data_IF_352375935562
#
_entry.id   IF_352375935562
#
_cell.length_a   1.000
_cell.length_b   1.000
_cell.length_c   1.000
_cell.angle_alpha   90.00
_cell.angle_beta   90.00
_cell.angle_gamma   90.00
#
_symmetry.space_group_name_H-M   'P 1'
#
loop_
_entity.id
_entity.type
_entity.pdbx_description
1 polymer ?
#
# COMPACT_ATOMS: atom_id res chain seq x y z
N UNK A 1 20.23 4.63 -20.10
CA UNK A 1 19.06 5.29 -19.48
C UNK A 1 19.69 5.57 -17.99
N UNK A 2 19.64 7.25 -18.15
CA UNK A 2 20.62 7.87 -16.81
C UNK A 2 19.45 7.75 -15.54
N UNK A 3 19.49 7.22 -14.64
CA UNK A 3 18.73 7.72 -13.66
C UNK A 3 19.23 9.22 -13.26
N UNK A 4 18.48 10.40 -12.94
CA UNK A 4 18.76 11.38 -12.88
C UNK A 4 19.74 11.89 -11.30
N UNK A 5 20.63 12.21 -11.86
CA UNK A 5 21.71 12.36 -10.88
C UNK A 5 21.40 13.17 -9.22
N UNK A 6 19.93 13.80 -9.14
CA UNK A 6 19.14 14.49 -8.07
C UNK A 6 18.44 12.93 -7.33
N UNK A 7 17.67 12.35 -7.91
CA UNK A 7 17.54 10.79 -7.42
C UNK A 7 18.34 10.19 -6.93
N UNK A 8 19.50 9.92 -7.45
CA UNK A 8 20.77 9.29 -7.03
C UNK A 8 21.12 9.96 -5.08
N UNK A 9 21.40 11.11 -5.95
CA UNK A 9 21.73 11.95 -4.37
C UNK A 9 21.13 12.07 -3.39
N UNK A 10 19.64 12.48 -3.88
CA UNK A 10 18.56 12.13 -2.64
C UNK A 10 18.13 10.72 -2.22
N UNK A 11 18.23 9.46 -2.79
CA UNK A 11 18.53 8.20 -2.02
C UNK A 11 19.98 7.82 -1.17
N UNK A 12 20.76 8.55 -1.40
CA UNK A 12 22.24 8.45 -1.60
C UNK A 12 21.92 9.12 0.54
N UNK A 13 21.53 10.30 0.36
CA UNK A 13 21.86 11.34 1.94
C UNK A 13 20.61 10.75 2.92
N UNK A 14 19.56 10.26 2.04
CA UNK A 14 18.37 9.35 2.68
C UNK A 14 18.83 8.35 3.59
N UNK A 15 19.58 7.02 2.85
CA UNK A 15 20.14 6.35 3.28
C UNK A 15 21.35 6.39 4.54
N UNK A 16 22.34 7.42 4.16
CA UNK A 16 23.07 8.01 5.08
C UNK A 16 22.54 8.44 6.09
N UNK A 17 21.43 9.46 6.26
CA UNK A 17 20.47 10.00 7.72
C UNK A 17 19.76 9.12 8.21
N UNK A 18 19.06 7.80 7.59
CA UNK A 18 18.64 6.60 8.54
C UNK A 18 19.68 5.38 9.12
N UNK A 19 21.30 5.82 8.78
CA UNK A 19 21.99 4.91 9.08
C UNK A 19 21.88 3.66 8.54
N UNK A 20 21.65 3.78 7.26
CA UNK A 20 21.40 2.26 6.65
C UNK A 20 22.69 1.49 6.36
N UNK A 21 22.07 0.19 6.97
CA UNK A 21 23.55 -0.88 6.19
C UNK A 21 23.41 -1.76 5.56
N UNK A 22 23.75 -1.78 4.44
CA UNK A 22 23.09 -3.22 3.75
C UNK A 22 22.96 -4.81 4.90
N UNK A 23 21.91 -5.52 4.78
CA UNK A 23 21.95 -6.62 5.72
C UNK A 23 21.62 -7.43 4.24
N UNK A 24 22.22 -8.54 4.79
CA UNK A 24 21.84 -9.78 3.51
C UNK A 24 20.66 -10.13 3.78
N UNK A 25 19.69 -11.05 2.44
CA UNK A 25 18.38 -11.46 3.08
C UNK A 25 18.66 -12.33 4.13
N UNK A 26 17.84 -12.63 4.86
CA UNK A 26 17.42 -13.84 5.67
C UNK A 26 17.50 -15.06 4.74
N UNK A 27 17.91 -16.22 5.50
CA UNK A 27 17.97 -17.95 5.04
C UNK A 27 16.72 -17.75 4.76
N UNK A 28 15.96 -18.38 3.61
CA UNK A 28 14.48 -19.01 3.57
C UNK A 28 13.99 -19.48 4.66
N UNK A 29 13.14 -18.85 4.97
CA UNK A 29 11.74 -19.63 6.15
C UNK A 29 11.12 -20.25 5.75
N UNK A 30 11.11 -21.69 5.95
CA UNK A 30 9.95 -22.79 4.92
C UNK A 30 9.07 -22.61 5.89
N UNK A 31 8.97 -22.38 7.19
CA UNK A 31 7.75 -21.99 7.47
C UNK A 31 6.62 -20.72 7.59
N UNK A 32 7.46 -19.96 6.89
CA UNK A 32 6.56 -18.86 5.74
C UNK A 32 6.75 -19.05 4.74
N UNK A 33 7.42 -18.79 3.81
CA UNK A 33 6.90 -19.12 2.36
C UNK A 33 6.93 -20.54 2.16
N UNK A 34 6.59 -21.87 2.08
CA UNK A 34 5.99 -22.95 2.19
C UNK A 34 4.72 -22.88 1.76
N UNK A 35 3.82 -22.67 3.09
CA UNK A 35 2.50 -21.97 3.21
C UNK A 35 2.15 -20.78 2.29
N UNK A 36 2.80 -19.81 2.02
CA UNK A 36 2.36 -18.60 1.24
C UNK A 36 2.76 -18.94 0.06
N UNK A 37 3.49 -19.75 -0.50
CA UNK A 37 3.55 -20.28 -2.14
C UNK A 37 2.53 -21.27 -2.60
N UNK A 38 2.01 -22.08 -1.54
CA UNK A 38 0.63 -22.69 -1.85
C UNK A 38 -0.37 -21.98 -1.55
N UNK A 39 -0.85 -20.86 -1.03
CA UNK A 39 -1.91 -20.03 -0.79
C UNK A 39 -2.05 -19.27 -1.72
N UNK A 40 -0.57 -18.13 -2.21
CA UNK A 40 -0.91 -17.63 -3.56
C UNK A 40 -1.17 -18.70 -4.63
N UNK A 41 -1.20 -19.82 -4.92
CA UNK A 41 -1.44 -20.60 -6.34
C UNK A 41 -2.52 -21.13 -5.79
N UNK A 42 -2.84 -21.98 -4.57
CA UNK A 42 -4.42 -22.32 -4.49
C UNK A 42 -5.47 -21.70 -4.00
N UNK A 43 -5.18 -20.67 -3.42
CA UNK A 43 -6.24 -19.68 -2.69
C UNK A 43 -6.33 -18.33 -3.53
N UNK A 44 -5.28 -17.92 -3.50
CA UNK A 44 -5.44 -16.63 -4.04
C UNK A 44 -5.30 -16.58 -5.97
N UNK A 45 -4.66 -17.11 -6.45
CA UNK A 45 -4.44 -17.19 -8.07
C UNK A 45 -5.88 -17.72 -8.75
N UNK A 46 -6.92 -18.52 -7.84
CA UNK A 46 -7.90 -19.54 -9.10
C UNK A 46 -8.98 -18.11 -8.69
N UNK A 47 -8.76 -16.61 -7.80
CA UNK A 47 -9.74 -15.70 -8.08
C UNK A 47 -9.19 -14.81 -8.62
N UNK A 48 -8.18 -14.69 -9.63
CA UNK A 48 -7.86 -14.24 -10.46
C UNK A 48 -7.26 -14.49 -11.72
N UNK A 49 -7.17 -13.88 -13.08
CA UNK A 49 -6.84 -14.10 -14.15
C UNK A 49 -5.22 -14.15 -14.63
N UNK A 50 -4.82 -14.08 -13.50
CA UNK A 50 -2.98 -13.68 -13.54
C UNK A 50 -2.55 -15.08 -13.70
N UNK A 51 -1.00 -15.19 -14.15
CA UNK A 51 -0.39 -16.11 -15.04
C UNK A 51 0.10 -16.58 -13.91
N UNK A 52 0.76 -17.76 -13.78
CA UNK A 52 1.81 -18.30 -12.87
C UNK A 52 2.98 -17.49 -12.56
N UNK A 53 3.22 -16.73 -13.48
CA UNK A 53 4.60 -15.56 -13.60
C UNK A 53 4.36 -14.71 -12.63
N UNK A 54 3.02 -13.98 -12.84
CA UNK A 54 2.56 -13.13 -12.39
C UNK A 54 2.33 -13.19 -10.90
N UNK A 55 1.58 -14.53 -10.69
CA UNK A 55 1.67 -14.46 -9.34
C UNK A 55 2.97 -14.99 -8.30
N UNK A 56 4.13 -15.49 -9.13
CA UNK A 56 5.50 -15.19 -8.53
C UNK A 56 6.11 -14.10 -8.12
N UNK A 57 5.78 -13.34 -9.16
CA UNK A 57 5.93 -11.77 -8.75
C UNK A 57 5.32 -11.18 -7.82
N UNK A 58 4.20 -11.46 -7.54
CA UNK A 58 3.24 -10.80 -6.47
C UNK A 58 3.63 -11.55 -5.03
N UNK A 59 3.96 -13.03 -4.91
CA UNK A 59 4.44 -13.36 -3.86
C UNK A 59 5.68 -13.26 -3.73
N UNK A 60 6.52 -13.09 -4.40
CA UNK A 60 7.77 -11.82 -4.35
C UNK A 60 7.85 -10.67 -3.81
N UNK A 61 6.87 -9.63 -4.36
CA UNK A 61 6.72 -8.70 -3.54
C UNK A 61 5.92 -8.39 -2.36
N UNK A 62 4.97 -9.07 -1.98
CA UNK A 62 4.44 -9.36 -0.90
C UNK A 62 4.51 -10.05 0.50
N UNK A 63 5.69 -10.86 -0.01
CA UNK A 63 6.24 -12.09 1.36
C UNK A 63 7.22 -11.21 1.37
N UNK A 64 8.20 -10.79 0.22
CA UNK A 64 9.82 -10.02 0.81
C UNK A 64 9.64 -9.33 1.53
N UNK A 65 8.59 -8.00 0.97
CA UNK A 65 8.25 -6.60 2.05
C UNK A 65 7.98 -6.85 3.57
N UNK A 66 7.30 -7.87 3.57
CA UNK A 66 6.68 -8.03 5.05
C UNK A 66 7.78 -9.27 5.67
N UNK A 67 8.55 -10.22 5.32
CA UNK A 67 9.27 -10.55 6.19
C UNK A 67 10.68 -9.55 6.53
N UNK A 68 11.39 -8.92 5.65
CA UNK A 68 12.09 -8.22 6.27
C UNK A 68 11.60 -6.58 6.57
N UNK A 69 10.55 -6.36 6.82
CA UNK A 69 10.06 -5.36 7.30
C UNK A 69 9.42 -5.45 9.02
N UNK A 70 9.78 -6.95 9.11
CA UNK A 70 8.64 -7.16 10.41
C UNK A 70 9.78 -8.21 11.06
N UNK A 71 11.04 -8.53 11.27
CA UNK A 71 11.89 -9.74 11.38
C UNK A 71 11.13 -10.04 12.90
N UNK A 72 11.19 -9.34 13.86
CA UNK A 72 10.69 -9.75 14.76
C UNK A 72 9.25 -9.77 15.21
N UNK A 73 8.66 -10.29 14.02
CA UNK A 73 7.04 -10.38 14.17
C UNK A 73 6.56 -11.89 14.05
N UNK A 74 5.92 -12.70 14.52
CA UNK A 74 5.17 -13.80 14.37
C UNK A 74 5.32 -14.56 13.14
N UNK A 75 5.34 -15.57 12.79
CA UNK A 75 5.01 -15.76 11.59
C UNK A 75 3.63 -16.13 10.73
N UNK A 76 2.51 -16.20 11.62
CA UNK A 76 1.05 -15.95 11.58
C UNK A 76 1.04 -14.57 11.14
N UNK A 77 1.32 -14.14 11.98
CA UNK A 77 1.17 -12.23 11.64
C UNK A 77 1.82 -11.75 10.48
N UNK A 78 3.12 -12.22 10.12
CA UNK A 78 3.39 -12.03 8.60
C UNK A 78 2.86 -12.64 7.96
N UNK A 79 2.52 -13.44 7.81
CA UNK A 79 1.69 -14.41 7.19
C UNK A 79 -0.01 -13.65 6.44
N UNK A 80 -0.54 -13.02 7.65
CA UNK A 80 -1.38 -12.51 6.84
C UNK A 80 -1.32 -11.21 6.54
N UNK A 81 -0.70 -10.39 7.08
CA UNK A 81 0.17 -8.97 6.52
C UNK A 81 0.31 -9.26 4.75
N UNK A 82 1.11 -10.72 4.26
CA UNK A 82 1.93 -10.52 3.50
C UNK A 82 0.12 -11.23 2.89
N UNK A 83 -0.92 -11.99 3.03
CA UNK A 83 -1.87 -11.65 2.76
C UNK A 83 -3.13 -10.98 2.12
N UNK A 84 -2.57 -10.08 2.98
CA UNK A 84 -3.64 -8.93 2.55
C UNK A 84 -2.80 -7.81 1.64
N UNK A 85 -1.19 -7.89 1.73
CA UNK A 85 -0.59 -6.95 0.67
C UNK A 85 -0.77 -7.83 -0.48
N UNK A 86 -0.91 -8.82 -0.63
CA UNK A 86 -1.11 -9.65 -2.02
C UNK A 86 -2.05 -9.64 -2.57
N UNK A 87 -3.32 -9.76 -1.91
CA UNK A 87 -4.80 -9.24 -2.13
C UNK A 87 -4.54 -7.81 -2.39
N UNK A 88 -4.55 -6.72 -1.73
CA UNK A 88 -4.50 -5.20 -2.08
C UNK A 88 -3.69 -4.86 -3.79
N UNK A 89 -2.05 -5.53 -3.84
CA UNK A 89 -1.66 -4.88 -4.80
C UNK A 89 -2.77 -5.94 -6.20
N UNK A 90 -3.03 -7.05 -5.87
CA UNK A 90 -4.15 -7.76 -7.32
C UNK A 90 -5.46 -7.06 -7.16
N UNK A 91 -5.64 -6.35 -6.23
CA UNK A 91 -7.10 -5.06 -6.37
C UNK A 91 -6.44 -3.95 -7.19
N UNK A 92 -5.36 -3.26 -6.97
CA UNK A 92 -4.77 -2.19 -7.55
C UNK A 92 -5.01 -2.51 -8.88
N UNK A 93 -4.52 -3.34 -9.47
CA UNK A 93 -3.61 -3.87 -10.78
C UNK A 93 -4.91 -4.48 -11.81
N UNK A 94 -6.44 -4.72 -11.01
CA UNK A 94 -7.78 -5.38 -11.41
C UNK A 94 -8.66 -4.39 -11.71
N UNK A 95 -8.39 -3.11 -10.89
CA UNK A 95 -9.51 -2.37 -11.09
C UNK A 95 -10.13 -1.68 -12.15
N UNK A 96 -9.34 -1.98 -13.32
CA UNK A 96 -9.73 -1.81 -14.89
C UNK A 96 -10.69 -2.48 -14.94
N UNK A 97 -10.55 -3.76 -15.02
CA UNK A 97 -11.22 -4.51 -15.07
C UNK A 97 -12.84 -4.36 -14.68
N UNK A 98 -13.84 -4.56 -15.89
CA UNK A 98 -15.03 -3.83 -14.96
C UNK A 98 -15.98 -4.70 -14.37
N UNK A 99 -15.98 -6.22 -14.65
CA UNK A 99 -15.92 -6.72 -13.40
C UNK A 99 -15.84 -7.02 -12.16
N UNK A 100 -14.28 -6.85 -11.90
CA UNK A 100 -13.81 -6.65 -10.93
C UNK A 100 -14.24 -5.40 -9.90
N UNK A 101 -14.07 -4.19 -11.06
CA UNK A 101 -14.90 -2.80 -10.42
C UNK A 101 -15.90 -2.93 -9.90
N UNK A 102 -17.07 -3.34 -10.54
CA UNK A 102 -18.50 -3.61 -10.25
C UNK A 102 -18.49 -4.47 -9.10
N UNK A 103 -17.47 -5.32 -8.30
CA UNK A 103 -17.70 -6.01 -7.03
C UNK A 103 -17.45 -5.32 -5.90
N UNK A 104 -16.21 -4.34 -6.30
CA UNK A 104 -15.28 -3.52 -5.46
C UNK A 104 -16.57 -2.37 -5.19
N UNK A 105 -16.81 -1.72 -5.79
CA UNK A 105 -18.00 -0.83 -5.78
C UNK A 105 -18.86 -0.87 -4.68
N UNK A 106 -19.49 -2.17 -4.69
CA UNK A 106 -20.48 -2.99 -3.89
C UNK A 106 -19.65 -3.21 -2.16
N UNK A 107 -18.29 -3.13 -1.98
CA UNK A 107 -17.74 -3.99 -1.27
C UNK A 107 -18.02 -3.19 0.68
N UNK A 108 -17.79 -1.81 0.45
CA UNK A 108 -17.76 -1.00 2.10
C UNK A 108 -19.60 -0.84 2.22
N UNK A 109 -20.48 -1.30 1.13
CA UNK A 109 -21.57 -1.43 1.47
C UNK A 109 -22.31 -2.49 1.93
N UNK A 110 -21.53 -3.25 1.43
CA UNK A 110 -22.00 -4.98 2.06
C UNK A 110 -21.54 -4.65 3.17
N UNK A 111 -20.35 -4.31 3.59
CA UNK A 111 -19.67 -4.08 4.84
C UNK A 111 -20.47 -3.94 6.08
N UNK A 112 -20.94 -2.78 5.50
CA UNK A 112 -21.56 -2.18 7.21
C UNK A 112 -23.05 -2.12 7.23
N UNK A 113 -23.69 -3.17 6.00
CA UNK A 113 -24.71 -3.85 6.41
C UNK A 113 -24.64 -5.08 6.89
N UNK A 114 -23.20 -5.81 7.06
CA UNK A 114 -22.89 -7.16 7.65
C UNK A 114 -23.51 -7.99 6.50
N UNK A 115 -22.94 -7.46 4.84
CA UNK A 115 -23.82 -8.98 4.13
C UNK A 115 -22.44 -9.64 3.75
N UNK A 116 -22.43 -10.76 3.51
CA UNK A 116 -21.16 -11.50 3.16
C UNK A 116 -20.53 -10.79 1.89
N UNK A 117 -18.99 -10.89 1.71
CA UNK A 117 -18.68 -10.44 0.52
C UNK A 117 -18.91 -11.12 -0.68
N UNK A 118 -18.42 -10.71 -2.15
CA UNK A 118 -18.56 -11.35 -3.33
C UNK A 118 -17.65 -12.37 -3.49
N UNK A 119 -17.97 -13.69 -3.94
CA UNK A 119 -17.15 -14.79 -3.73
C UNK A 119 -15.78 -14.39 -4.67
N UNK A 120 -14.76 -15.13 -4.49
CA UNK A 120 -13.44 -14.86 -4.96
C UNK A 120 -12.89 -13.89 -3.80
N UNK A 121 -12.09 -13.08 -4.82
CA UNK A 121 -11.09 -12.10 -4.05
C UNK A 121 -11.68 -11.35 -2.91
N UNK A 122 -12.26 -10.45 -2.91
CA UNK A 122 -13.19 -9.67 -2.05
C UNK A 122 -13.57 -10.26 -0.61
N UNK A 123 -14.12 -11.55 -0.72
CA UNK A 123 -14.46 -12.85 0.18
C UNK A 123 -13.38 -12.89 0.93
N UNK A 124 -12.11 -13.44 0.09
CA UNK A 124 -10.84 -13.57 0.48
C UNK A 124 -10.03 -12.44 1.28
N UNK A 125 -10.53 -11.36 1.07
CA UNK A 125 -9.54 -9.75 1.63
C UNK A 125 -10.53 -9.70 2.60
N UNK A 126 -11.56 -9.30 3.06
CA UNK A 126 -12.36 -10.00 4.12
C UNK A 126 -12.46 -10.41 5.17
N UNK A 127 -12.10 -11.96 4.79
CA UNK A 127 -12.00 -13.05 5.51
C UNK A 127 -10.71 -12.80 6.49
N UNK A 128 -9.56 -12.61 5.56
CA UNK A 128 -8.14 -12.02 6.03
C UNK A 128 -8.23 -10.79 6.39
N UNK A 129 -8.68 -9.68 6.70
CA UNK A 129 -8.83 -8.73 7.53
C UNK A 129 -9.39 -9.22 9.11
N UNK A 130 -10.49 -10.24 8.94
CA UNK A 130 -10.99 -10.71 10.20
C UNK A 130 -10.41 -11.42 10.66
N UNK A 131 -9.54 -12.24 10.42
CA UNK A 131 -8.11 -13.30 10.56
C UNK A 131 -7.07 -12.24 11.82
N UNK A 132 -7.05 -11.04 10.99
CA UNK A 132 -5.94 -10.14 11.19
C UNK A 132 -6.47 -9.19 12.25
N UNK A 133 -7.69 -9.08 12.66
CA UNK A 133 -8.47 -8.17 13.84
C UNK A 133 -8.72 -9.13 15.20
N UNK A 134 -8.71 -10.38 14.45
CA UNK A 134 -8.59 -11.53 16.01
C UNK A 134 -7.00 -11.40 16.24
N UNK A 135 -5.82 -11.40 15.62
CA UNK A 135 -4.62 -11.12 16.24
C UNK A 135 -4.49 -10.14 17.05
N UNK A 136 -5.10 -8.98 16.88
CA UNK A 136 -5.29 -7.97 17.76
C UNK A 136 -5.51 -7.71 18.93
N UNK A 137 -6.66 -8.75 19.26
CA UNK A 137 -7.16 -9.70 20.25
C UNK A 137 -7.97 -8.56 21.39
N UNK A 138 -7.86 -7.97 22.52
CA UNK A 138 -8.66 -7.11 23.22
C UNK A 138 -7.61 -5.33 23.14
N UNK A 139 -7.13 -5.40 22.44
CA UNK A 139 -6.53 -4.23 22.17
C UNK A 139 -6.63 -2.96 21.09
N UNK A 140 -8.58 -2.89 21.28
CA UNK A 140 -8.89 -2.23 20.72
C UNK A 140 -8.70 -1.01 19.80
N UNK A 141 -7.89 -0.47 20.48
CA UNK A 141 -6.82 0.64 19.74
C UNK A 141 -6.11 0.56 18.57
N UNK A 142 -5.12 -0.43 18.93
CA UNK A 142 -3.79 -0.55 18.28
C UNK A 142 -4.60 -1.56 16.93
N UNK A 143 -5.93 -2.61 17.34
CA UNK A 143 -6.71 -3.02 16.16
C UNK A 143 -7.75 -2.25 15.43
N UNK A 144 -8.09 -1.26 15.74
CA UNK A 144 -8.42 0.18 14.92
C UNK A 144 -7.56 0.66 13.87
N UNK A 145 -6.12 0.89 14.78
CA UNK A 145 -5.03 1.82 13.58
C UNK A 145 -4.29 0.44 12.47
N UNK A 146 -4.71 -0.90 12.65
CA UNK A 146 -4.31 -1.86 12.21
C UNK A 146 -5.41 -2.48 10.95
N UNK A 147 -6.64 -2.17 10.90
CA UNK A 147 -7.78 -2.43 10.63
C UNK A 147 -8.39 -2.10 9.61
N UNK A 148 -8.77 -0.90 10.12
CA UNK A 148 -9.17 0.41 9.28
C UNK A 148 -8.83 0.71 8.36
N UNK A 149 -7.62 0.99 7.95
CA UNK A 149 -6.81 1.26 6.69
C UNK A 149 -7.26 -0.24 5.45
N UNK A 150 -7.03 -1.02 5.89
CA UNK A 150 -7.13 -2.35 4.89
C UNK A 150 -8.87 -1.87 4.18
N UNK A 151 -9.78 -1.61 5.45
CA UNK A 151 -11.09 -1.35 4.68
C UNK A 151 -11.10 0.04 3.94
N UNK A 152 -10.59 1.31 4.26
CA UNK A 152 -10.56 2.41 3.63
C UNK A 152 -9.53 1.94 2.56
N UNK A 153 -8.48 1.09 2.07
CA UNK A 153 -8.06 0.92 0.91
C UNK A 153 -8.86 1.14 -0.19
N UNK A 154 -10.19 0.06 -0.03
CA UNK A 154 -11.01 -0.29 -1.72
C UNK A 154 -12.09 1.02 -1.77
N UNK A 155 -11.90 1.95 -0.62
CA UNK A 155 -12.42 3.19 -1.24
C UNK A 155 -11.30 4.18 -1.87
N UNK A 156 -10.47 4.21 -0.99
CA UNK A 156 -9.50 4.91 -1.62
C UNK A 156 -9.29 4.37 -3.29
N UNK A 157 -9.14 2.97 -3.85
CA UNK A 157 -9.06 2.49 -5.20
C UNK A 157 -10.09 3.09 -5.88
N UNK A 158 -11.16 3.09 -5.27
CA UNK A 158 -12.40 3.84 -6.40
C UNK A 158 -12.50 5.36 -6.54
N UNK A 159 -11.78 5.85 -5.48
CA UNK A 159 -11.46 7.16 -5.26
C UNK A 159 -10.92 7.58 -6.48
N UNK A 160 -9.48 6.88 -6.74
CA UNK A 160 -8.31 6.95 -7.47
C UNK A 160 -8.79 6.42 -8.69
N UNK A 161 -9.87 5.71 -9.46
CA UNK A 161 -10.30 5.38 -10.66
C UNK A 161 -11.56 6.50 -10.71
N UNK A 162 -11.88 7.13 -10.25
CA UNK A 162 -13.20 8.23 -10.63
C UNK A 162 -12.38 9.32 -10.37
N UNK A 163 -11.34 10.01 -10.11
CA UNK A 163 -10.46 11.04 -10.32
C UNK A 163 -9.65 11.11 -11.60
N UNK A 164 -9.13 9.91 -11.97
CA UNK A 164 -8.47 9.72 -12.91
C UNK A 164 -9.50 9.24 -14.50
N UNK A 165 -10.54 8.74 -13.66
CA UNK A 165 -12.07 8.84 -15.20
C UNK A 165 -12.75 10.15 -15.34
N UNK A 166 -12.42 10.74 -14.26
CA UNK A 166 -13.76 11.89 -14.26
C UNK A 166 -13.09 13.03 -15.19
N UNK A 167 -13.92 13.69 -15.85
CA UNK A 167 -13.51 14.98 -16.91
C UNK A 167 -12.81 15.96 -15.62
N UNK A 168 -12.86 15.93 -14.36
CA UNK A 168 -12.42 16.77 -12.92
C UNK A 168 -11.09 17.49 -13.47
N UNK A 169 -10.72 16.63 -14.63
CA UNK A 169 -9.08 17.16 -15.18
C UNK A 169 -9.20 17.29 -16.93
N UNK A 170 -10.15 16.85 -17.68
CA UNK A 170 -10.80 17.35 -18.77
C UNK A 170 -11.36 18.56 -19.30
N UNK A 171 -11.77 19.32 -17.87
CA UNK A 171 -11.72 20.64 -18.00
C UNK A 171 -10.80 21.37 -18.38
N UNK A 172 -10.35 21.88 -19.44
CA UNK A 172 -9.25 23.00 -20.27
C UNK A 172 -8.97 23.70 -18.32
N UNK A 173 -8.03 23.66 -18.56
CA UNK A 173 -7.43 24.33 -17.19
C UNK A 173 -7.45 25.75 -17.91
N UNK A 174 -8.22 26.60 -17.71
CA UNK A 174 -8.00 27.92 -18.11
C UNK A 174 -6.13 27.80 -17.68
N UNK A 175 -5.74 28.39 -18.10
CA UNK A 175 -4.47 28.40 -17.85
C UNK A 175 -3.72 29.14 -16.63
N UNK A 176 -4.94 29.56 -15.98
CA UNK A 176 -4.62 30.82 -15.22
C UNK A 176 -4.86 29.75 -13.56
N UNK A 177 -5.81 28.73 -13.76
CA UNK A 177 -6.45 28.30 -12.36
C UNK A 177 -5.52 27.04 -12.13
N UNK A 178 -4.18 26.28 -11.85
CA UNK A 178 -4.22 25.72 -11.26
C UNK A 178 -4.70 24.86 -9.73
N UNK A 179 -5.47 23.57 -10.04
CA UNK A 179 -6.03 23.28 -9.10
C UNK A 179 -5.02 22.65 -7.68
N UNK A 180 -4.02 22.59 -7.86
CA UNK A 180 -2.61 22.77 -7.15
C UNK A 180 -2.92 24.09 -6.20
N UNK A 181 -3.16 24.93 -6.42
CA UNK A 181 -3.60 26.05 -5.66
C UNK A 181 -4.98 25.91 -4.78
N UNK A 182 -5.98 25.69 -4.72
CA UNK A 182 -7.12 25.24 -4.37
C UNK A 182 -7.57 24.57 -3.12
N UNK A 183 -6.19 23.14 -3.27
CA UNK A 183 -6.66 22.36 -1.93
C UNK A 183 -4.80 21.54 -2.02
N UNK A 184 -4.13 22.26 -1.41
CA UNK A 184 -2.51 22.19 -1.94
C UNK A 184 -2.21 21.12 -0.25
N UNK A 185 -3.28 20.62 0.40
CA UNK A 185 -3.79 18.66 1.17
C UNK A 185 -4.03 17.93 0.50
N UNK A 186 -4.60 18.20 -0.88
CA UNK A 186 -5.14 17.41 -1.08
C UNK A 186 -4.87 16.02 -1.95
N UNK A 187 -3.14 15.90 -2.08
CA UNK A 187 -2.53 14.64 -2.80
C UNK A 187 -1.79 14.25 -1.29
N UNK A 188 -1.45 14.95 -0.12
CA UNK A 188 -1.36 14.00 1.00
C UNK A 188 -2.04 13.28 1.56
N UNK A 189 -3.97 13.79 1.34
CA UNK A 189 -4.95 13.16 1.54
C UNK A 189 -5.32 12.21 0.88
N UNK A 190 -5.37 11.68 -0.20
CA UNK A 190 -5.66 10.99 -1.43
C UNK A 190 -4.38 9.39 -0.32
N UNK A 191 -2.98 10.06 -0.81
CA UNK A 191 -2.02 9.11 -0.31
C UNK A 191 -2.38 8.71 1.03
N UNK A 192 -2.65 9.03 1.94
CA UNK A 192 -2.79 8.75 3.75
C UNK A 192 -3.87 7.50 3.01
N UNK A 193 -5.43 8.01 2.31
CA UNK A 193 -6.42 7.09 2.39
C UNK A 193 -5.97 5.78 1.46
N UNK A 194 -4.96 5.48 0.06
CA UNK A 194 -4.58 4.68 -0.71
C UNK A 194 -3.39 3.91 0.07
N UNK A 195 -2.55 4.32 1.15
CA UNK A 195 -1.26 3.68 1.33
C UNK A 195 -1.22 2.67 2.27
N UNK A 196 -2.42 2.09 3.26
CA UNK A 196 -2.45 1.49 4.20
C UNK A 196 -1.42 1.73 5.28
N UNK A 197 -0.49 2.55 5.48
CA UNK A 197 1.15 3.01 6.05
C UNK A 197 0.27 2.82 7.53
N UNK A 198 -0.75 3.23 7.86
CA UNK A 198 -1.17 3.19 9.51
C UNK A 198 -1.13 1.99 9.61
N UNK A 199 -1.46 0.81 8.94
CA UNK A 199 -2.05 -0.58 9.62
C UNK A 199 -0.58 -0.74 9.17
N UNK A 200 0.58 -1.00 8.49
CA UNK A 200 1.95 -1.48 8.86
C UNK A 200 2.75 -0.82 9.56
N UNK A 201 2.13 0.83 10.03
CA UNK A 201 2.86 1.24 11.36
C UNK A 201 2.32 1.09 12.47
N UNK A 202 0.93 0.26 12.88
CA UNK A 202 0.53 -0.58 13.92
C UNK A 202 1.00 -2.04 14.02
N UNK A 203 1.17 -2.71 12.81
CA UNK A 203 1.75 -4.05 12.76
C UNK A 203 3.41 -3.89 13.34
N UNK A 204 4.46 -2.83 13.58
CA UNK A 204 5.57 -2.57 14.45
C UNK A 204 5.53 -2.74 15.47
N UNK A 205 4.26 -2.48 16.19
CA UNK A 205 3.79 -2.75 17.75
C UNK A 205 3.22 -4.06 18.12
N UNK A 206 3.00 -4.93 16.98
CA UNK A 206 2.21 -6.03 17.54
C UNK A 206 3.27 -7.17 16.87
N UNK A 207 4.32 -7.72 17.77
CA UNK A 207 4.91 -9.09 17.53
C UNK A 207 4.02 -10.30 17.77
N UNK A 208 3.33 -10.79 18.31
CA UNK A 208 2.89 -11.55 18.86
C UNK A 208 1.29 -11.54 18.91
N UNK A 209 0.23 -12.51 19.21
CA UNK A 209 -1.32 -12.49 19.46
C UNK A 209 -0.99 -12.18 20.80
N UNK A 210 -0.63 -12.56 21.81
CA UNK A 210 -0.54 -12.51 23.13
C UNK A 210 -0.08 -11.33 23.46
N UNK A 211 1.12 -10.64 22.63
CA UNK A 211 1.85 -9.66 22.92
C UNK A 211 0.58 -8.40 23.17
N UNK A 212 0.60 -7.03 24.11
CA UNK A 212 0.42 -6.42 24.72
C UNK A 212 0.72 -5.18 25.02
N UNK A 213 1.18 -4.10 24.46
CA UNK A 213 1.91 -2.35 24.57
C UNK A 213 0.76 -1.69 25.25
N UNK A 214 1.30 -1.13 26.17
CA UNK A 214 0.42 0.43 26.55
C UNK A 214 0.67 1.49 25.73
N UNK A 215 -0.62 2.20 25.61
CA UNK A 215 -0.85 2.95 24.20
C UNK A 215 -0.14 4.08 24.03
N UNK A 216 0.69 4.24 25.25
CA UNK A 216 1.56 5.60 26.00
C UNK A 216 2.87 4.94 25.01
N UNK A 217 3.21 4.21 24.71
CA UNK A 217 4.35 3.39 23.96
C UNK A 217 4.39 3.78 22.59
N UNK A 218 2.89 3.59 21.60
CA UNK A 218 2.91 3.84 20.45
C UNK A 218 2.40 4.61 19.52
N UNK A 219 1.25 5.48 20.56
CA UNK A 219 0.88 6.44 19.93
C UNK A 219 0.94 7.54 19.08
N UNK A 220 2.23 7.93 19.56
CA UNK A 220 2.72 9.24 19.51
C UNK A 220 3.57 8.80 17.78
N UNK A 221 4.21 7.66 18.21
CA UNK A 221 4.85 7.35 17.02
C UNK A 221 3.91 6.87 15.82
N UNK A 222 2.95 6.60 15.67
CA UNK A 222 1.80 6.03 14.46
C UNK A 222 1.65 7.35 13.42
N UNK A 223 1.76 8.75 13.59
CA UNK A 223 1.68 9.51 12.67
C UNK A 223 2.95 9.57 11.83
N UNK A 224 3.84 10.16 12.59
CA UNK A 224 5.38 9.60 12.13
C UNK A 224 5.65 8.26 11.38
N UNK A 225 5.74 7.68 11.65
CA UNK A 225 5.61 5.96 11.36
C UNK A 225 5.14 6.18 9.76
N UNK A 226 3.41 6.37 9.60
CA UNK A 226 2.82 6.51 8.74
C UNK A 226 3.44 7.50 7.48
N UNK A 227 3.46 8.92 7.95
CA UNK A 227 4.22 9.32 7.01
C UNK A 227 5.68 8.87 6.42
N UNK A 228 5.97 8.51 7.15
CA UNK A 228 7.75 8.31 6.98
C UNK A 228 7.12 6.21 5.83
N UNK A 229 6.67 5.89 6.37
CA UNK A 229 6.38 4.40 5.27
C UNK A 229 5.65 5.18 3.79
N UNK A 230 4.77 6.05 3.75
CA UNK A 230 4.31 6.74 2.52
C UNK A 230 5.60 7.01 2.19
N UNK A 231 6.08 8.30 2.49
CA UNK A 231 7.53 8.78 1.65
C UNK A 231 8.74 8.03 1.37
N UNK A 232 8.84 7.11 1.99
CA UNK A 232 9.66 6.16 1.31
C UNK A 232 9.00 4.93 0.32
N UNK A 233 7.69 4.80 0.36
CA UNK A 233 7.23 4.29 -0.63
C UNK A 233 7.41 4.87 -2.03
N UNK A 234 6.72 6.66 -2.20
CA UNK A 234 6.99 7.21 -3.30
C UNK A 234 8.34 7.30 -3.74
N UNK A 235 9.12 7.51 -2.83
CA UNK A 235 10.82 7.73 -2.98
C UNK A 235 11.39 6.58 -3.82
N UNK A 236 11.35 5.18 -3.28
CA UNK A 236 11.64 4.20 -3.62
C UNK A 236 11.07 3.44 -4.89
N UNK A 237 9.73 4.22 -5.34
CA UNK A 237 8.83 3.79 -6.66
C UNK A 237 9.04 4.23 -7.19
N UNK A 238 9.56 5.62 -7.33
CA UNK A 238 10.08 6.84 -8.31
C UNK A 238 10.03 6.36 -9.18
N UNK A 239 11.57 5.85 -9.95
CA UNK A 239 12.22 5.42 -10.62
C UNK A 239 11.42 4.44 -11.68
N UNK A 240 11.13 3.30 -11.23
CA UNK A 240 10.35 2.52 -11.87
C UNK A 240 8.85 3.48 -12.50
N UNK A 241 8.22 4.45 -11.55
CA UNK A 241 7.15 4.63 -12.30
C UNK A 241 7.53 5.48 -13.50
N UNK A 242 8.85 6.61 -13.15
CA UNK A 242 9.61 7.06 -14.28
C UNK A 242 9.61 6.60 -15.64
N UNK A 243 10.05 5.17 -15.64
CA UNK A 243 10.43 4.04 -16.20
C UNK A 243 9.44 3.35 -17.05
N UNK A 244 8.31 3.20 -16.03
CA UNK A 244 6.79 2.96 -16.78
C UNK A 244 5.63 3.93 -17.63
N UNK A 245 6.42 5.28 -17.50
CA UNK A 245 5.28 6.41 -17.54
C UNK A 245 6.66 7.60 -18.47
N UNK A 246 7.32 7.33 -18.96
CA UNK A 246 7.96 8.61 -20.07
C UNK A 246 7.87 10.29 -19.51
N UNK A 247 9.15 10.94 -19.15
CA UNK A 247 9.28 11.94 -18.93
C UNK A 247 8.28 12.56 -17.79
N UNK A 248 8.57 12.14 -16.42
CA UNK A 248 8.73 13.46 -15.18
C UNK A 248 9.55 13.86 -15.48
N UNK A 249 9.59 15.44 -16.11
CA UNK A 249 10.96 16.32 -15.78
C UNK A 249 10.16 17.23 -13.96
N UNK A 250 11.05 16.31 -13.02
CA UNK A 250 10.62 17.39 -12.18
C UNK A 250 11.96 18.35 -11.84
N UNK A 251 11.63 19.56 -11.76
CA UNK A 251 12.29 20.63 -10.87
C UNK A 251 12.24 20.27 -9.68
N UNK A 252 13.59 20.51 -8.51
CA UNK A 252 13.73 21.21 -7.37
C UNK A 252 12.92 22.72 -7.42
N UNK A 253 12.14 22.94 -6.16
CA UNK A 253 11.31 21.99 -4.97
C UNK A 253 10.09 21.21 -4.95
N UNK A 254 9.90 20.72 -5.84
CA UNK A 254 8.34 20.15 -6.13
C UNK A 254 8.22 18.56 -5.26
N UNK A 255 7.59 18.06 -4.54
CA UNK A 255 7.02 17.16 -4.07
C UNK A 255 5.73 16.68 -4.50
N UNK A 256 6.29 15.53 -5.63
CA UNK A 256 5.24 14.90 -6.44
C UNK A 256 4.79 13.54 -5.78
N UNK A 257 3.56 13.66 -5.01
CA UNK A 257 3.38 12.53 -4.28
C UNK A 257 2.69 11.37 -5.42
N UNK A 258 3.05 10.61 -5.55
CA UNK A 258 2.45 9.53 -6.57
C UNK A 258 2.02 8.12 -5.88
N UNK A 259 0.37 7.84 -5.77
CA UNK A 259 0.68 6.55 -4.83
C UNK A 259 0.47 5.23 -5.22
N UNK A 260 1.77 4.64 -4.17
CA UNK A 260 1.63 3.22 -3.94
C UNK A 260 3.19 2.16 -4.85
N UNK A 261 3.80 1.61 -4.08
CA UNK A 261 4.80 0.74 -4.12
C UNK A 261 4.06 -0.44 -5.56
N UNK A 262 3.15 -0.55 -5.73
CA UNK A 262 2.66 -2.02 -6.06
C UNK A 262 1.96 -1.78 -8.04
N UNK A 263 1.39 -0.97 -8.33
CA UNK A 263 0.82 -0.30 -9.21
C UNK A 263 2.07 0.54 -10.54
N UNK A 264 2.03 -0.40 -12.01
CA UNK A 264 2.50 -0.08 -13.14
C UNK A 264 2.01 1.04 -13.61
N UNK A 265 1.06 1.96 -12.84
CA UNK A 265 -0.17 2.48 -13.85
C UNK A 265 -0.12 3.50 -13.17
N UNK A 266 0.54 4.73 -12.62
CA UNK A 266 -0.16 5.68 -12.17
C UNK A 266 1.12 7.09 -12.75
N UNK A 267 0.54 6.94 -14.04
CA UNK A 267 0.54 8.39 -14.39
C UNK A 267 0.04 10.04 -14.16
N UNK A 268 1.02 11.11 -14.16
CA UNK A 268 0.51 12.16 -14.42
C UNK A 268 -0.12 13.13 -13.57
N UNK A 269 0.36 14.20 -12.99
CA UNK A 269 0.43 15.47 -12.56
C UNK A 269 0.42 15.21 -10.65
N UNK A 270 1.61 15.77 -10.32
CA UNK A 270 1.60 16.44 -9.26
C UNK A 270 2.95 17.37 -9.43
N UNK A 271 3.18 18.91 -9.25
CA UNK A 271 4.00 19.34 -8.64
C UNK A 271 3.58 20.53 -7.11
N UNK A 272 4.32 19.55 -6.32
CA UNK A 272 4.00 21.30 -5.28
C UNK A 272 5.37 21.89 -4.47
N UNK A 273 5.48 22.61 -5.14
CA UNK A 273 6.81 23.97 -4.39
C UNK A 273 6.12 24.20 -2.94
N UNK A 274 6.71 23.78 -2.04
CA UNK A 274 6.95 23.99 -0.45
C UNK A 274 7.17 24.90 0.09
N UNK A 275 6.75 26.13 0.66
CA UNK A 275 8.09 27.21 1.49
C UNK A 275 8.69 27.42 1.96
#
# INVERSE_FOLDING_TARGET
MSTSPEYVTCIQRLLTEIGYRYEPFPPYDADYWDPFHVWILNTLGPTSSWTVKQLAELEHAAGGVIERSYPHTSTQLKFLFAKLTAIAILIDDSIEDEVVHEQIVQFSQRLYRGEAQQNGMLALYYATIQELSEMYGNDSVLRGLAIVPWINYIDACLMEKQIFSAELFNVQPDRSAHVESLAPKFPYYLRSKSGIAEAYAAGIFKAAKEQTLPLTRYIKTIPDLTFYIEVMNDLLSFHKEEIDGGDLQLHPPSYTFNCGVWSTRKRRFWRVDMP
#
